data_IF_761663535261
#
_entry.id   IF_761663535261
#
_cell.length_a   1.000
_cell.length_b   1.000
_cell.length_c   1.000
_cell.angle_alpha   90.00
_cell.angle_beta   90.00
_cell.angle_gamma   90.00
#
_symmetry.space_group_name_H-M   'P 1'
#
loop_
_entity.id
_entity.type
_entity.pdbx_description
1 polymer ?
#
# COMPACT_ATOMS: atom_id res chain seq x y z
N UNK A 1 22.93 -4.26 6.48
CA UNK A 1 23.73 -3.96 5.46
C UNK A 1 24.96 -5.30 5.33
N UNK A 2 25.36 -5.71 6.65
CA UNK A 2 26.08 -6.61 6.92
C UNK A 2 25.61 -7.75 6.47
N UNK A 3 24.17 -8.28 6.48
CA UNK A 3 23.80 -9.37 5.86
C UNK A 3 23.35 -9.90 4.28
N UNK A 4 22.87 -8.46 4.11
CA UNK A 4 22.87 -8.50 2.28
C UNK A 4 24.56 -7.95 1.63
N UNK A 5 25.19 -8.05 2.53
CA UNK A 5 26.92 -8.00 1.53
C UNK A 5 27.43 -9.23 1.68
N UNK A 6 26.78 -10.17 2.75
CA UNK A 6 27.59 -11.63 2.75
C UNK A 6 26.61 -12.28 2.04
N UNK A 7 25.46 -12.53 1.55
CA UNK A 7 24.37 -13.11 0.63
C UNK A 7 25.09 -12.62 -0.39
N UNK A 8 24.99 -11.45 -1.02
CA UNK A 8 25.20 -11.08 -1.86
C UNK A 8 26.84 -11.40 -2.66
N UNK A 9 27.84 -12.10 -1.95
CA UNK A 9 29.54 -12.45 -2.18
C UNK A 9 30.09 -11.06 -2.56
N UNK A 10 29.86 -9.96 -2.08
CA UNK A 10 30.34 -8.47 -2.19
C UNK A 10 30.25 -8.02 -4.27
N UNK A 11 29.35 -8.51 -4.42
CA UNK A 11 28.72 -8.39 -5.92
C UNK A 11 27.46 -7.06 -5.25
N UNK A 12 27.71 -5.70 -5.54
CA UNK A 12 26.61 -4.88 -5.23
C UNK A 12 25.44 -4.67 -6.37
N UNK A 13 25.64 -5.44 -7.80
CA UNK A 13 24.59 -5.63 -8.61
C UNK A 13 23.89 -6.41 -7.62
N UNK A 14 24.26 -7.78 -7.25
CA UNK A 14 23.56 -8.97 -7.34
C UNK A 14 23.05 -8.08 -5.55
N UNK A 15 23.29 -7.75 -4.86
CA UNK A 15 23.15 -6.84 -3.77
C UNK A 15 21.75 -6.32 -3.66
N UNK A 16 22.00 -5.38 -5.23
CA UNK A 16 20.62 -4.53 -5.36
C UNK A 16 19.38 -5.63 -6.05
N UNK A 17 19.89 -6.59 -6.92
CA UNK A 17 18.77 -7.52 -7.41
C UNK A 17 17.74 -8.39 -6.65
N UNK A 18 18.98 -8.46 -5.44
CA UNK A 18 18.04 -8.98 -4.57
C UNK A 18 17.13 -8.52 -3.08
N UNK A 19 17.90 -6.94 -3.02
CA UNK A 19 16.73 -6.13 -2.27
C UNK A 19 15.57 -5.39 -3.34
N UNK A 20 15.78 -5.30 -4.55
CA UNK A 20 14.40 -5.55 -5.13
C UNK A 20 13.51 -6.47 -5.49
N UNK A 21 14.21 -7.79 -5.48
CA UNK A 21 13.11 -8.85 -5.65
C UNK A 21 12.60 -8.68 -4.08
N UNK A 22 13.36 -8.76 -2.79
CA UNK A 22 13.02 -8.81 -1.62
C UNK A 22 11.40 -7.62 -1.21
N UNK A 23 12.04 -6.20 -2.13
CA UNK A 23 10.81 -5.19 -2.17
C UNK A 23 9.61 -5.71 -2.29
N UNK A 24 9.84 -5.86 -3.79
CA UNK A 24 8.72 -6.50 -4.99
C UNK A 24 7.95 -7.28 -4.06
N UNK A 25 8.48 -8.75 -3.81
CA UNK A 25 7.72 -9.53 -2.50
C UNK A 25 7.00 -9.00 -1.85
N UNK A 26 7.57 -8.43 -0.55
CA UNK A 26 6.95 -7.66 0.07
C UNK A 26 5.40 -6.48 -0.41
N UNK A 27 5.78 -5.68 -1.59
CA UNK A 27 4.76 -5.23 -1.93
C UNK A 27 3.82 -5.60 -2.43
N UNK A 28 3.94 -7.10 -2.93
CA UNK A 28 3.37 -7.80 -3.45
C UNK A 28 2.04 -8.59 -2.43
N UNK A 29 2.69 -9.04 -1.29
CA UNK A 29 2.23 -9.63 -0.24
C UNK A 29 1.55 -8.53 0.27
N UNK A 30 1.84 -7.27 0.55
CA UNK A 30 1.14 -6.21 0.94
C UNK A 30 -0.27 -5.76 0.04
N UNK A 31 -0.06 -5.82 -1.15
CA UNK A 31 -1.31 -6.15 -1.96
C UNK A 31 -2.58 -6.90 -1.81
N UNK A 32 -1.89 -7.96 -1.99
CA UNK A 32 -2.61 -9.13 -1.77
C UNK A 32 -3.55 -9.22 -0.57
N UNK A 33 -2.96 -8.77 0.28
CA UNK A 33 -3.55 -8.75 1.98
C UNK A 33 -4.68 -7.65 1.88
N UNK A 34 -4.62 -6.60 1.29
CA UNK A 34 -5.53 -4.93 0.76
C UNK A 34 -6.27 -5.49 0.26
N UNK A 35 -6.21 -6.49 -0.97
CA UNK A 35 -7.23 -7.01 -1.92
C UNK A 35 -8.28 -7.71 -0.40
N UNK A 36 -7.41 -8.91 0.35
CA UNK A 36 -8.52 -9.50 0.76
C UNK A 36 -9.54 -9.04 2.07
N UNK A 37 -9.00 -7.04 2.30
CA UNK A 37 -9.45 -6.94 3.21
C UNK A 37 -11.14 -5.61 2.59
N UNK A 38 -10.27 -5.05 1.82
CA UNK A 38 -11.32 -4.22 0.64
C UNK A 38 -12.60 -5.46 -0.08
N UNK A 39 -12.16 -6.95 0.04
CA UNK A 39 -13.42 -7.86 -0.02
C UNK A 39 -13.98 -8.49 1.24
N UNK A 40 -13.63 -8.07 2.20
CA UNK A 40 -14.57 -8.16 3.38
C UNK A 40 -13.82 -9.92 4.07
N UNK A 41 -12.53 -10.56 3.36
CA UNK A 41 -12.17 -11.59 3.69
C UNK A 41 -11.10 -11.87 4.78
N UNK A 42 -10.69 -10.59 5.45
CA UNK A 42 -9.59 -10.76 6.44
C UNK A 42 -10.47 -9.41 7.77
N UNK A 43 -9.86 -9.14 8.70
CA UNK A 43 -10.01 -8.19 9.78
C UNK A 43 -8.83 -7.15 9.75
N UNK A 44 -9.13 -5.80 9.49
CA UNK A 44 -7.78 -5.24 9.57
C UNK A 44 -6.56 -5.22 9.98
N UNK A 45 -6.68 -5.74 11.51
CA UNK A 45 -5.41 -6.34 12.35
C UNK A 45 -4.75 -7.01 11.67
N UNK A 46 -5.20 -8.05 10.34
CA UNK A 46 -4.36 -9.21 9.94
C UNK A 46 -3.31 -7.88 9.08
N UNK A 47 -3.70 -7.17 8.39
CA UNK A 47 -2.85 -6.08 7.27
C UNK A 47 -2.30 -5.46 7.77
N UNK A 48 -2.17 -5.11 9.17
CA UNK A 48 -1.63 -4.07 10.12
C UNK A 48 -0.09 -5.18 10.61
N UNK A 49 -0.59 -6.13 10.76
CA UNK A 49 0.32 -7.01 11.32
C UNK A 49 1.50 -7.32 10.20
N UNK A 50 0.58 -7.61 8.96
CA UNK A 50 2.12 -7.22 7.97
C UNK A 50 2.52 -5.96 7.56
N UNK A 51 1.87 -5.39 8.07
CA UNK A 51 2.20 -3.84 7.46
C UNK A 51 4.02 -3.37 8.65
N UNK A 52 3.56 -3.86 10.12
CA UNK A 52 4.64 -3.58 10.78
C UNK A 52 5.56 -4.36 10.55
N UNK A 53 5.33 -5.93 9.81
CA UNK A 53 6.21 -6.48 9.46
C UNK A 53 7.47 -5.87 8.63
N UNK A 54 6.59 -5.25 7.32
CA UNK A 54 7.23 -4.94 5.95
C UNK A 54 7.96 -3.57 6.73
N UNK A 55 7.70 -3.12 7.70
CA UNK A 55 8.15 -1.85 7.85
C UNK A 55 6.68 -0.53 7.30
N UNK A 56 6.60 0.24 8.36
CA UNK A 56 5.38 0.97 8.42
C UNK A 56 5.35 2.02 7.89
N UNK A 57 6.81 2.53 7.22
CA UNK A 57 7.03 3.63 6.32
C UNK A 57 6.84 3.04 5.38
N UNK A 58 7.27 1.53 4.88
CA UNK A 58 7.33 1.07 3.26
C UNK A 58 5.82 0.58 2.95
N UNK A 59 4.71 0.59 3.99
CA UNK A 59 3.44 -0.16 3.89
C UNK A 59 2.89 1.06 3.54
N UNK A 60 3.09 2.81 3.83
CA UNK A 60 2.19 3.48 4.13
C UNK A 60 2.67 3.98 2.51
N UNK A 61 3.59 3.95 1.80
CA UNK A 61 4.05 4.15 0.49
C UNK A 61 3.85 3.23 -0.23
N UNK A 62 3.57 1.83 0.09
CA UNK A 62 2.62 0.96 -1.20
C UNK A 62 0.85 1.56 -1.12
N UNK A 63 0.81 2.13 0.41
CA UNK A 63 -0.90 2.86 0.57
C UNK A 63 -0.98 3.94 -0.56
N UNK A 64 0.06 5.00 -1.05
CA UNK A 64 0.13 6.32 -1.14
C UNK A 64 0.06 5.72 -2.90
N UNK A 65 0.96 5.24 -3.43
CA UNK A 65 1.14 4.33 -4.80
C UNK A 65 -0.64 3.69 -5.09
N UNK A 66 -0.71 2.58 -4.76
CA UNK A 66 -1.77 2.25 -4.53
C UNK A 66 -3.15 2.82 -4.94
N UNK A 67 -3.26 3.99 -4.14
CA UNK A 67 -4.22 4.92 -4.27
C UNK A 67 -4.49 5.97 -5.27
N UNK A 68 -2.96 6.32 -5.55
CA UNK A 68 -2.68 6.93 -6.98
C UNK A 68 -2.78 6.65 -8.16
N UNK A 69 -2.56 5.02 -8.27
CA UNK A 69 -2.47 4.14 -9.31
C UNK A 69 -4.30 3.88 -9.44
N UNK A 70 -4.96 3.60 -8.63
CA UNK A 70 -6.70 3.14 -8.77
C UNK A 70 -7.10 5.08 -8.85
N UNK A 71 -6.74 5.60 -8.75
CA UNK A 71 -7.45 7.50 -9.03
C UNK A 71 -7.32 7.35 -10.57
N UNK A 72 -6.61 7.19 -10.73
CA UNK A 72 -5.90 7.67 -12.05
C UNK A 72 -6.28 6.43 -13.03
N UNK A 73 -6.47 5.14 -13.13
CA UNK A 73 -7.75 4.03 -13.61
C UNK A 73 -8.61 4.48 -13.75
N UNK A 74 -9.71 4.96 -12.54
CA UNK A 74 -10.89 4.91 -12.44
C UNK A 74 -11.19 6.84 -13.21
N UNK A 75 -10.58 7.46 -12.88
CA UNK A 75 -10.60 8.60 -13.94
C UNK A 75 -10.42 8.27 -15.41
N UNK A 76 -9.47 7.83 -16.26
CA UNK A 76 -9.05 7.03 -17.28
C UNK A 76 -9.91 6.25 -17.97
N UNK A 77 -10.37 5.54 -16.73
CA UNK A 77 -10.64 4.26 -17.47
C UNK A 77 -9.70 2.85 -17.90
N UNK A 78 -8.92 3.26 -17.59
CA UNK A 78 -8.05 2.17 -18.06
C UNK A 78 -8.02 0.99 -16.97
N UNK A 79 -7.55 0.11 -17.51
CA UNK A 79 -7.40 -1.51 -16.49
C UNK A 79 -5.98 -0.88 -16.20
N UNK A 80 -5.47 -1.19 -14.59
CA UNK A 80 -4.34 -0.92 -14.12
C UNK A 80 -3.33 -2.05 -14.23
N UNK A 81 -2.30 -2.16 -14.61
CA UNK A 81 -1.47 -3.29 -14.50
C UNK A 81 -1.20 -3.72 -13.07
N UNK A 82 -0.93 -5.06 -13.17
CA UNK A 82 -0.80 -6.11 -11.76
C UNK A 82 -2.63 -6.72 -11.47
N UNK A 83 -2.26 -7.97 -11.20
CA UNK A 83 -3.67 -8.12 -10.92
C UNK A 83 -4.40 -7.31 -9.58
N UNK A 84 -3.32 -7.82 -8.37
CA UNK A 84 -3.96 -6.98 -7.30
C UNK A 84 -4.71 -5.50 -7.60
N UNK A 85 -3.72 -4.93 -8.17
CA UNK A 85 -4.78 -3.14 -8.31
C UNK A 85 -5.70 -3.27 -9.32
N UNK A 86 -5.55 -4.28 -10.20
CA UNK A 86 -6.88 -4.66 -11.06
C UNK A 86 -8.06 -5.25 -10.44
N UNK A 87 -8.07 -5.84 -9.22
CA UNK A 87 -8.68 -6.71 -8.54
C UNK A 87 -9.36 -5.10 -7.61
N UNK A 88 -8.66 -4.26 -6.76
CA UNK A 88 -9.11 -3.59 -6.06
C UNK A 88 -10.05 -2.39 -6.77
N UNK A 89 -9.40 -2.45 -8.29
CA UNK A 89 -9.84 -1.21 -9.58
C UNK A 89 -11.63 -1.81 -9.37
N UNK A 90 -11.65 -3.42 -9.83
CA UNK A 90 -12.81 -4.10 -10.00
C UNK A 90 -13.88 -3.64 -8.53
N UNK A 91 -13.48 -3.55 -7.65
CA UNK A 91 -14.50 -3.78 -6.41
C UNK A 91 -14.64 -2.33 -6.19
N UNK A 92 -14.00 -1.28 -6.47
CA UNK A 92 -14.84 0.07 -7.05
C UNK A 92 -15.59 0.30 -7.84
N UNK A 93 -15.16 -0.58 -8.69
CA UNK A 93 -16.49 -0.46 -9.90
C UNK A 93 -17.60 -1.03 -9.69
N UNK A 94 -17.93 -2.06 -8.59
CA UNK A 94 -18.83 -2.98 -8.35
C UNK A 94 -19.65 -2.30 -6.81
N UNK A 95 -18.83 -1.68 -6.28
CA UNK A 95 -19.98 -0.64 -5.46
C UNK A 95 -20.82 0.14 -5.57
N UNK A 96 -22.03 -0.12 -5.04
CA UNK A 96 -23.31 0.90 -4.93
C UNK A 96 -23.42 2.44 -4.98
N UNK A 97 -21.88 2.67 -4.37
CA UNK A 97 -21.62 4.37 -4.43
C UNK A 97 -21.66 4.92 -5.91
N UNK A 98 -22.10 6.14 -6.21
CA UNK A 98 -21.72 7.01 -7.25
C UNK A 98 -20.06 6.92 -7.62
N UNK A 99 -19.36 6.32 -8.73
CA UNK A 99 -18.18 6.73 -8.97
C UNK A 99 -17.23 7.85 -8.77
N UNK A 100 -17.90 9.21 -8.74
CA UNK A 100 -17.27 10.50 -8.42
C UNK A 100 -17.25 10.49 -7.31
N UNK A 101 -18.23 9.76 -6.17
CA UNK A 101 -17.77 9.83 -4.74
C UNK A 101 -16.60 8.92 -3.98
N UNK A 102 -16.71 7.93 -4.89
CA UNK A 102 -15.61 7.06 -4.23
C UNK A 102 -14.56 7.70 -5.00
N UNK A 103 -14.33 8.26 -6.39
CA UNK A 103 -12.80 8.59 -6.52
C UNK A 103 -12.74 10.16 -5.58
N UNK A 104 -13.49 10.88 -5.02
CA UNK A 104 -13.32 12.02 -4.43
C UNK A 104 -13.35 11.34 -2.99
N UNK A 105 -13.86 10.25 -2.16
CA UNK A 105 -13.13 9.61 -1.14
C UNK A 105 -11.87 9.17 -0.67
N UNK A 106 -11.40 8.63 -2.20
CA UNK A 106 -10.26 7.88 -2.62
C UNK A 106 -8.72 9.03 -2.13
N UNK A 107 -9.32 9.98 -3.20
CA UNK A 107 -8.52 11.45 -3.07
C UNK A 107 -7.90 11.66 -1.69
N UNK A 108 -9.23 11.93 -0.81
CA UNK A 108 -8.86 12.36 0.30
C UNK A 108 -7.99 11.29 1.23
N UNK A 109 -8.45 10.26 0.92
CA UNK A 109 -7.22 8.77 1.63
C UNK A 109 -6.20 9.60 1.46
N UNK A 110 -5.36 9.43 -0.22
CA UNK A 110 -4.28 9.95 -0.91
C UNK A 110 -3.78 10.98 -0.30
N UNK A 111 -4.59 12.26 -0.15
CA UNK A 111 -3.85 12.95 1.20
C UNK A 111 -3.58 12.61 1.87
N UNK A 112 -4.17 11.99 2.79
CA UNK A 112 -3.90 11.50 3.74
C UNK A 112 -2.64 10.55 4.49
N UNK A 113 -2.69 9.46 3.56
CA UNK A 113 -1.66 8.78 3.73
C UNK A 113 -0.12 9.70 2.97
N UNK A 114 -0.25 10.38 2.05
CA UNK A 114 0.48 10.93 1.52
C UNK A 114 1.18 12.02 2.91
N UNK A 115 0.28 12.74 3.59
CA UNK A 115 0.53 13.27 4.72
C UNK A 115 1.44 12.77 6.02
N UNK A 116 1.20 11.28 6.28
CA UNK A 116 1.53 10.57 7.19
C UNK A 116 2.88 10.31 6.92
N UNK A 117 3.32 9.78 5.24
CA UNK A 117 3.78 9.44 4.90
C UNK A 117 4.99 10.84 5.20
N UNK A 118 5.07 11.62 4.97
CA UNK A 118 5.42 13.09 4.82
C UNK A 118 5.88 13.05 6.59
N UNK A 119 5.02 12.93 7.40
CA UNK A 119 5.52 13.08 8.94
C UNK A 119 6.06 12.15 9.16
N UNK A 120 6.30 10.60 8.58
CA UNK A 120 7.27 9.74 9.38
C UNK A 120 8.63 9.63 8.46
N UNK A 121 8.66 10.69 7.29
CA UNK A 121 10.33 10.56 6.60
C UNK A 121 10.99 11.79 7.54
N UNK A 122 10.04 12.81 8.43
CA UNK A 122 10.42 14.27 8.93
C UNK A 122 11.28 13.70 10.27
N UNK A 123 12.10 14.70 10.51
CA UNK A 123 12.78 14.43 12.15
C UNK A 123 11.81 14.28 13.17
N UNK A 124 10.55 13.87 12.77
CA UNK A 124 9.66 13.96 13.69
C UNK A 124 9.70 12.38 14.51
N UNK A 125 9.34 12.70 16.01
CA UNK A 125 9.35 10.79 16.15
C UNK A 125 7.68 10.15 15.92
N UNK A 126 7.10 10.43 14.80
CA UNK A 126 5.79 9.59 14.88
C UNK A 126 5.40 8.45 15.91
N UNK A 127 4.67 8.06 15.68
CA UNK A 127 4.25 6.58 16.01
C UNK A 127 3.32 5.94 14.77
N UNK A 128 4.97 5.34 14.20
CA UNK A 128 4.31 5.14 12.70
C UNK A 128 3.23 3.85 12.94
N UNK A 129 3.54 2.70 14.36
CA UNK A 129 2.58 1.58 14.18
C UNK A 129 0.78 2.48 14.14
N UNK A 130 0.95 3.00 15.04
CA UNK A 130 -0.74 4.32 15.34
C UNK A 130 -1.08 4.67 13.87
N UNK A 131 -0.28 5.32 13.18
CA UNK A 131 -0.13 5.83 11.41
C UNK A 131 -0.75 4.96 11.01
N UNK A 132 -0.24 3.78 10.35
CA UNK A 132 -0.18 2.61 9.49
C UNK A 132 -1.62 1.76 10.13
N UNK A 133 -1.73 1.95 11.36
CA UNK A 133 -3.33 1.42 12.13
C UNK A 133 -4.66 2.55 11.64
N UNK A 134 -4.54 3.40 12.18
CA UNK A 134 -5.48 4.54 11.36
C UNK A 134 -6.08 4.52 9.75
N UNK A 135 -4.65 4.38 9.24
CA UNK A 135 -4.70 4.47 7.96
C UNK A 135 -5.35 3.05 6.83
N UNK A 136 -4.99 1.65 7.26
CA UNK A 136 -5.68 0.75 7.42
C UNK A 136 -6.97 0.53 7.78
N UNK A 137 -7.50 1.12 8.89
CA UNK A 137 -8.95 1.54 9.25
C UNK A 137 -9.60 2.41 8.45
N UNK A 138 -9.10 3.32 7.99
CA UNK A 138 -10.10 4.51 6.83
C UNK A 138 -10.17 3.69 5.62
N UNK A 139 -8.97 2.98 4.90
CA UNK A 139 -9.05 1.83 3.80
C UNK A 139 -10.27 1.32 4.40
N UNK A 140 -10.24 0.06 4.94
CA UNK A 140 -11.34 -0.61 5.47
C UNK A 140 -13.30 -0.09 5.30
N UNK A 141 -12.80 1.51 5.75
CA UNK A 141 -14.46 2.42 5.53
C UNK A 141 -14.60 2.62 3.99
N UNK A 142 -13.50 2.81 3.31
CA UNK A 142 -13.38 3.31 1.83
C UNK A 142 -14.40 2.06 1.07
N UNK A 143 -13.82 0.79 1.07
CA UNK A 143 -13.65 0.02 0.63
C UNK A 143 -14.86 -1.01 0.42
#
# INVERSE_FOLDING_TARGET
VKRLLNAAQYRPLNAMGLAQQDILEEQDQFLEKLCLLSSGGIAPQSVVATAVKIGELSAINYLVKTSSALIKSLITLEQPVGADLNNLHQLFLKQRAPLTLQIFKLLMYYDEALTAYKHMTSSSNPNGQLMIETLIWHWHELT
#
